data_IF_967722857904
#
_entry.id   IF_967722857904
#
_cell.length_a   1.000
_cell.length_b   1.000
_cell.length_c   1.000
_cell.angle_alpha   90.00
_cell.angle_beta   90.00
_cell.angle_gamma   90.00
#
_symmetry.space_group_name_H-M   'P 1'
#
loop_
_entity.id
_entity.type
_entity.pdbx_description
1 polymer ?
#
# COMPACT_ATOMS: atom_id res chain seq x y z
N UNK A 1 -23.07 6.94 -4.03
CA UNK A 1 -21.51 6.98 -3.95
C UNK A 1 -21.24 8.45 -3.96
N UNK A 2 -21.33 9.08 -5.03
CA UNK A 2 -21.18 11.02 -5.68
C UNK A 2 -21.50 11.80 -3.95
N UNK A 3 -23.26 11.34 -3.77
CA UNK A 3 -23.16 12.55 -2.55
C UNK A 3 -22.45 11.80 -1.29
N UNK A 4 -22.33 10.63 -1.44
CA UNK A 4 -21.55 10.49 -0.12
C UNK A 4 -19.59 11.13 -0.02
N UNK A 5 -19.36 11.28 -1.33
CA UNK A 5 -17.82 11.88 -1.54
C UNK A 5 -18.28 13.42 -1.08
N UNK A 6 -19.41 13.68 -1.63
CA UNK A 6 -19.65 15.78 -1.33
C UNK A 6 -19.61 15.54 0.13
N UNK A 7 -20.38 14.91 1.10
CA UNK A 7 -20.57 15.10 2.43
C UNK A 7 -19.77 14.56 2.96
N UNK A 8 -18.65 13.79 2.71
CA UNK A 8 -16.82 13.59 3.48
C UNK A 8 -16.21 14.59 2.79
N UNK A 9 -16.11 15.14 1.81
CA UNK A 9 -15.58 16.46 1.58
C UNK A 9 -15.70 17.50 2.13
N UNK A 10 -17.06 17.99 2.08
CA UNK A 10 -17.84 19.11 2.76
C UNK A 10 -17.49 19.32 4.33
N UNK A 11 -17.79 17.67 5.38
CA UNK A 11 -17.65 17.60 6.51
C UNK A 11 -16.63 17.73 7.32
N UNK A 12 -15.74 16.59 6.40
CA UNK A 12 -14.24 16.32 7.28
C UNK A 12 -13.57 17.08 6.91
N UNK A 13 -13.56 17.99 6.24
CA UNK A 13 -12.49 19.70 5.57
C UNK A 13 -11.50 19.29 4.47
N UNK A 14 -11.68 17.76 3.78
CA UNK A 14 -10.85 16.92 3.30
C UNK A 14 -10.85 18.12 1.96
N UNK A 15 -9.45 18.24 1.52
CA UNK A 15 -9.59 19.37 0.21
C UNK A 15 -8.73 18.41 -1.29
N UNK A 16 -9.60 17.42 -1.49
CA UNK A 16 -8.61 16.67 -2.89
C UNK A 16 -8.26 17.29 -4.11
N UNK A 17 -7.16 17.06 -4.73
CA UNK A 17 -6.89 17.81 -6.31
C UNK A 17 -7.72 16.91 -6.94
N UNK A 18 -8.53 15.56 -7.06
CA UNK A 18 -9.53 15.13 -7.87
C UNK A 18 -10.15 14.48 -7.23
N UNK A 19 -11.42 14.14 -7.68
CA UNK A 19 -12.82 13.43 -7.56
C UNK A 19 -13.10 12.49 -8.58
N UNK A 20 -12.31 11.16 -8.39
CA UNK A 20 -12.38 9.86 -9.12
C UNK A 20 -13.54 8.95 -8.78
N UNK A 21 -14.96 8.96 -9.30
CA UNK A 21 -16.05 8.11 -8.76
C UNK A 21 -15.92 8.21 -7.14
N UNK A 22 -15.88 7.49 -6.35
CA UNK A 22 -15.69 6.81 -4.82
C UNK A 22 -14.46 7.16 -4.49
N UNK A 23 -13.11 7.62 -4.96
CA UNK A 23 -12.01 8.27 -4.88
C UNK A 23 -12.09 9.29 -4.64
N UNK A 24 -10.98 9.81 -3.39
CA UNK A 24 -10.83 11.04 -3.86
C UNK A 24 -9.53 10.92 -3.38
N UNK A 25 -8.35 12.00 -4.74
CA UNK A 25 -7.21 11.64 -4.75
C UNK A 25 -6.63 12.70 -4.33
N UNK A 26 -5.42 12.74 -3.64
CA UNK A 26 -4.67 13.53 -2.91
C UNK A 26 -3.11 13.89 -3.70
N UNK A 27 -2.00 14.78 -3.54
CA UNK A 27 -1.03 14.82 -4.38
C UNK A 27 -0.87 14.37 -6.60
N UNK A 28 -0.32 15.51 -6.73
CA UNK A 28 -0.01 15.51 -7.93
C UNK A 28 1.63 14.75 -8.29
N UNK A 29 2.33 14.34 -7.34
CA UNK A 29 3.38 13.79 -7.58
C UNK A 29 3.92 12.58 -7.94
N UNK A 30 5.14 12.22 -7.24
CA UNK A 30 5.76 10.88 -7.75
C UNK A 30 5.00 9.88 -6.58
N UNK A 31 4.23 10.40 -5.95
CA UNK A 31 3.47 9.74 -4.65
C UNK A 31 2.16 10.14 -5.03
N UNK A 32 1.11 9.45 -5.10
CA UNK A 32 -0.20 10.19 -4.89
C UNK A 32 -1.12 9.02 -3.61
N UNK A 33 -2.56 10.19 -2.70
CA UNK A 33 -3.01 9.14 -2.21
C UNK A 33 -4.55 8.85 -2.69
N UNK A 34 -4.68 8.04 -1.92
CA UNK A 34 -6.06 7.75 -2.71
C UNK A 34 -7.34 7.26 -0.83
N UNK A 35 -7.85 8.43 -1.05
CA UNK A 35 -9.28 7.97 0.08
C UNK A 35 -10.64 7.30 -1.09
N UNK A 36 -10.40 5.95 -0.48
CA UNK A 36 -11.22 5.36 -1.71
C UNK A 36 -12.54 4.83 -0.05
N UNK A 37 -13.50 5.46 -1.07
CA UNK A 37 -14.98 5.54 -0.11
C UNK A 37 -15.56 4.32 -0.37
N UNK A 38 -15.91 2.71 0.05
CA UNK A 38 -16.28 1.87 -0.56
C UNK A 38 -17.68 1.31 0.24
N UNK A 39 -18.59 0.60 -0.29
CA UNK A 39 -20.30 0.07 0.07
C UNK A 39 -19.79 -1.13 0.35
N UNK A 40 -20.02 -1.48 2.06
CA UNK A 40 -19.67 -3.09 2.42
C UNK A 40 -20.81 -3.93 1.59
N UNK A 41 -19.78 -5.14 1.44
CA UNK A 41 -20.26 -6.16 0.39
C UNK A 41 -21.40 -6.72 0.62
N UNK A 42 -22.02 -6.92 2.24
CA UNK A 42 -22.81 -7.50 3.15
C UNK A 42 -23.82 -6.70 3.93
N UNK A 43 -23.22 -5.10 3.70
CA UNK A 43 -24.72 -4.48 4.26
C UNK A 43 -24.27 -2.88 3.22
N UNK A 44 -25.09 -3.05 2.40
CA UNK A 44 -25.52 -2.02 1.69
C UNK A 44 -26.17 -0.68 1.87
N UNK A 45 -26.25 -0.61 3.04
CA UNK A 45 -26.28 0.14 4.12
C UNK A 45 -25.17 0.76 4.95
N UNK A 46 -24.28 0.17 4.65
CA UNK A 46 -22.95 0.42 5.78
C UNK A 46 -22.09 1.05 4.43
N UNK A 47 -20.75 1.81 4.52
CA UNK A 47 -19.65 2.47 3.58
C UNK A 47 -18.44 2.30 4.72
N UNK A 48 -17.59 1.70 4.48
CA UNK A 48 -16.08 1.78 4.97
C UNK A 48 -15.14 3.05 4.37
N UNK A 49 -14.17 3.33 4.62
CA UNK A 49 -13.10 3.81 4.14
C UNK A 49 -11.54 3.31 4.39
N UNK A 50 -10.76 3.53 3.06
CA UNK A 50 -9.26 3.43 3.24
C UNK A 50 -8.40 4.30 2.69
N UNK A 51 -6.70 4.82 2.94
CA UNK A 51 -6.14 5.31 2.02
C UNK A 51 -5.34 4.54 1.46
N UNK A 52 -4.89 4.86 0.33
CA UNK A 52 -3.70 3.79 -0.31
C UNK A 52 -2.93 4.93 -0.92
N UNK A 53 -1.37 5.12 -0.11
CA UNK A 53 -0.42 5.68 -0.88
C UNK A 53 -0.15 4.80 -1.86
N UNK A 54 0.48 5.55 -3.33
CA UNK A 54 0.84 4.75 -4.49
C UNK A 54 1.72 5.69 -5.21
N UNK A 55 2.75 4.56 -5.63
CA UNK A 55 3.76 5.50 -6.80
C UNK A 55 2.92 5.39 -7.98
N UNK A 56 2.83 6.46 -8.12
CA UNK A 56 2.07 7.24 -9.79
C UNK A 56 2.25 6.85 -11.06
N UNK A 57 3.48 6.22 -11.22
CA UNK A 57 4.48 5.37 -12.47
C UNK A 57 4.35 4.27 -12.37
N UNK A 58 4.83 3.54 -11.01
CA UNK A 58 5.05 2.47 -11.25
C UNK A 58 3.78 1.90 -10.71
N UNK A 59 2.71 2.15 -10.19
CA UNK A 59 1.66 1.39 -9.76
C UNK A 59 0.71 0.78 -10.71
N UNK A 60 0.41 2.03 -11.54
CA UNK A 60 -0.52 1.17 -13.11
C UNK A 60 0.12 0.10 -13.82
N UNK A 61 1.67 -0.08 -13.98
CA UNK A 61 2.58 -0.77 -14.41
C UNK A 61 2.08 -2.23 -13.97
N UNK A 62 2.41 -2.02 -12.38
CA UNK A 62 2.11 -3.28 -11.42
C UNK A 62 0.54 -3.50 -11.31
N UNK A 63 -0.20 -3.33 -11.94
CA UNK A 63 -1.91 -3.24 -11.38
C UNK A 63 -1.88 -4.49 -10.75
N UNK A 64 -1.85 -5.21 -11.98
CA UNK A 64 -2.03 -6.83 -11.87
C UNK A 64 -1.21 -7.37 -10.61
N UNK A 65 -0.55 -6.99 -10.22
CA UNK A 65 0.19 -7.38 -8.73
C UNK A 65 0.12 -6.25 -7.92
N UNK A 66 -0.95 -5.96 -7.82
CA UNK A 66 -1.66 -4.79 -6.52
C UNK A 66 -0.46 -3.29 -6.55
N UNK A 67 0.09 -3.32 -7.66
CA UNK A 67 0.86 -1.95 -7.83
C UNK A 67 1.89 -1.73 -6.72
N UNK A 68 2.76 -0.72 -6.79
CA UNK A 68 3.33 -0.07 -5.70
C UNK A 68 3.29 0.80 -4.71
N UNK A 69 2.91 0.50 -3.86
CA UNK A 69 2.00 1.38 -2.62
C UNK A 69 1.80 0.57 -1.21
N UNK A 70 1.35 0.86 -0.03
CA UNK A 70 0.76 1.05 1.09
C UNK A 70 -0.30 1.40 1.48
N UNK A 71 -1.10 0.53 2.36
CA UNK A 71 -2.58 0.41 2.71
C UNK A 71 -2.30 1.28 3.90
N UNK A 72 -3.10 2.71 4.87
CA UNK A 72 -3.18 3.00 5.66
C UNK A 72 -4.00 3.01 5.87
N UNK A 73 -4.08 2.07 7.76
CA UNK A 73 -4.74 1.61 8.55
C UNK A 73 -5.23 2.92 9.97
N UNK A 74 -6.08 2.48 10.39
CA UNK A 74 -6.22 3.31 12.11
C UNK A 74 -5.99 2.06 13.23
N UNK A 75 -6.07 2.41 14.47
CA UNK A 75 -6.39 1.15 15.38
C UNK A 75 -7.50 1.03 14.98
N UNK A 76 -8.06 -0.72 15.49
CA UNK A 76 -8.52 -1.24 15.83
C UNK A 76 -9.63 -1.80 14.37
N UNK A 77 -8.80 -1.78 13.11
CA UNK A 77 -9.09 -2.34 12.30
C UNK A 77 -9.51 -4.04 12.80
N UNK A 78 -10.85 -4.15 12.41
CA UNK A 78 -11.56 -5.57 12.61
C UNK A 78 -10.95 -6.87 11.66
N UNK A 79 -10.04 -7.93 12.13
CA UNK A 79 -9.89 -9.02 11.19
C UNK A 79 -10.94 -8.98 9.78
N UNK A 80 -11.91 -8.99 10.26
CA UNK A 80 -13.33 -9.50 9.44
C UNK A 80 -13.32 -8.22 8.25
N UNK A 81 -12.38 -7.34 8.33
CA UNK A 81 -12.28 -6.03 7.24
C UNK A 81 -13.08 -5.00 7.59
N UNK A 82 -12.32 -3.82 7.73
CA UNK A 82 -13.00 -2.74 7.63
C UNK A 82 -14.00 -2.00 8.78
N UNK A 83 -13.58 -0.72 8.87
CA UNK A 83 -15.03 0.14 9.66
C UNK A 83 -16.17 0.53 8.96
N UNK A 84 -17.20 0.01 9.29
CA UNK A 84 -18.53 0.08 8.77
C UNK A 84 -19.53 1.32 9.40
N UNK A 85 -19.44 2.03 8.49
CA UNK A 85 -20.14 3.47 8.78
C UNK A 85 -21.40 3.44 8.39
N UNK A 86 -22.60 4.13 8.98
CA UNK A 86 -24.19 3.55 8.26
C UNK A 86 -23.84 4.53 7.06
N UNK A 87 -24.45 4.41 5.72
CA UNK A 87 -24.58 5.47 4.67
C UNK A 87 -25.59 5.97 5.22
N UNK A 88 -25.17 7.56 4.78
CA UNK A 88 -26.26 8.74 5.18
C UNK A 88 -27.45 8.45 4.21
N UNK A 89 -28.70 8.58 4.66
CA UNK A 89 -29.68 8.81 3.70
C UNK A 89 -29.73 9.79 2.88
N UNK A 90 -30.21 10.17 1.74
CA UNK A 90 -30.31 11.38 0.98
C UNK A 90 -30.60 12.83 1.86
N UNK A 91 -29.32 14.03 1.61
CA UNK A 91 -29.42 15.29 2.33
C UNK A 91 -29.50 14.64 3.79
N UNK A 92 -28.93 14.10 4.40
CA UNK A 92 -28.70 13.91 5.83
C UNK A 92 -26.93 13.54 5.82
N UNK A 93 -26.28 14.68 7.09
CA UNK A 93 -25.12 14.70 7.18
C UNK A 93 -24.54 13.32 7.39
N UNK A 94 -23.23 13.21 7.85
CA UNK A 94 -22.39 11.94 8.07
C UNK A 94 -23.30 12.35 9.86
N UNK A 95 -23.58 10.94 10.07
CA UNK A 95 -23.55 10.89 11.52
C UNK A 95 -22.29 11.15 12.94
N UNK A 96 -21.99 11.51 13.69
CA UNK A 96 -21.02 12.37 14.61
C UNK A 96 -19.79 11.50 14.31
N UNK A 97 -20.05 10.53 14.89
CA UNK A 97 -19.16 9.25 14.92
C UNK A 97 -18.08 9.19 13.64
N UNK A 98 -18.53 8.81 12.40
CA UNK A 98 -17.71 8.72 11.26
C UNK A 98 -17.13 10.17 11.26
N UNK A 99 -17.71 11.15 11.09
CA UNK A 99 -17.49 12.33 11.14
C UNK A 99 -16.18 12.45 12.10
N UNK A 100 -16.36 12.59 13.53
CA UNK A 100 -15.29 12.41 14.22
C UNK A 100 -14.16 11.84 13.77
N UNK A 101 -14.07 10.59 13.36
CA UNK A 101 -13.00 9.71 12.84
C UNK A 101 -12.72 10.03 11.16
N UNK A 102 -13.73 10.33 10.41
CA UNK A 102 -12.51 11.04 9.09
C UNK A 102 -12.03 12.10 9.93
N UNK A 103 -11.85 13.18 10.59
CA UNK A 103 -11.49 14.21 10.68
C UNK A 103 -10.34 13.76 11.73
N UNK A 104 -10.28 12.91 12.39
CA UNK A 104 -9.27 12.20 13.28
C UNK A 104 -8.00 11.66 12.54
N UNK A 105 -8.32 10.67 11.53
CA UNK A 105 -7.49 9.86 10.91
C UNK A 105 -7.10 10.13 9.61
N UNK A 106 -7.73 10.49 8.71
CA UNK A 106 -7.93 10.46 7.19
C UNK A 106 -6.69 11.99 6.89
N UNK A 107 -6.68 12.73 7.58
CA UNK A 107 -5.36 14.26 6.91
C UNK A 107 -4.32 13.02 7.50
N UNK A 108 -4.16 12.67 8.41
CA UNK A 108 -2.61 11.81 8.92
C UNK A 108 -2.40 10.61 7.79
N UNK A 109 -3.63 9.88 7.43
CA UNK A 109 -3.29 8.97 6.57
C UNK A 109 -2.73 9.30 5.08
N UNK A 110 -3.99 10.72 4.90
CA UNK A 110 -3.31 11.29 3.22
C UNK A 110 -1.72 11.87 3.34
N UNK A 111 -1.69 12.18 4.61
CA UNK A 111 -0.08 12.80 4.11
C UNK A 111 0.91 11.49 5.02
N UNK A 112 0.45 10.20 4.98
CA UNK A 112 1.36 9.20 5.45
C UNK A 112 2.43 9.27 5.27
N UNK A 113 2.94 9.39 3.57
CA UNK A 113 3.69 9.13 2.99
C UNK A 113 4.28 10.03 2.25
N UNK A 114 5.79 10.46 2.54
CA UNK A 114 5.64 12.01 2.10
C UNK A 114 6.60 11.82 0.33
N UNK A 115 6.87 11.12 -0.20
CA UNK A 115 7.62 10.48 -1.25
C UNK A 115 8.17 9.23 -1.61
N UNK A 116 8.77 9.15 -2.73
CA UNK A 116 9.36 7.83 -2.81
C UNK A 116 10.55 7.23 -2.02
N UNK A 117 11.12 8.01 -1.58
CA UNK A 117 12.39 7.13 -1.04
C UNK A 117 11.44 7.11 0.55
N UNK A 118 10.83 7.70 1.20
CA UNK A 118 9.75 7.40 2.05
C UNK A 118 8.66 6.14 2.22
N UNK A 119 8.34 5.98 0.75
CA UNK A 119 7.63 4.91 0.52
C UNK A 119 8.53 3.31 0.05
N UNK A 120 9.71 3.47 -0.39
CA UNK A 120 10.61 2.71 -0.44
C UNK A 120 10.97 2.27 0.93
N UNK A 121 11.35 3.12 2.10
CA UNK A 121 11.67 2.65 3.70
C UNK A 121 10.41 2.10 4.30
N UNK A 122 9.50 2.67 3.79
CA UNK A 122 7.93 1.85 4.53
C UNK A 122 7.72 0.28 3.78
N UNK A 123 8.57 0.27 2.52
CA UNK A 123 8.11 -1.29 1.72
C UNK A 123 8.98 -2.14 2.34
N UNK A 124 10.60 -1.70 2.93
CA UNK A 124 11.41 -2.39 3.63
C UNK A 124 11.74 -2.38 4.80
N UNK A 125 10.38 -2.11 5.81
CA UNK A 125 10.23 -2.46 7.13
C UNK A 125 9.75 -3.72 7.34
N UNK A 126 10.42 -4.26 8.73
CA UNK A 126 10.10 -5.74 8.66
C UNK A 126 8.66 -5.92 8.96
N UNK A 127 7.60 -4.94 9.67
CA UNK A 127 6.54 -4.93 9.76
C UNK A 127 5.84 -3.43 9.92
N UNK A 128 4.76 -3.41 10.17
CA UNK A 128 3.67 -2.49 10.20
C UNK A 128 4.63 -0.95 10.92
N UNK A 129 4.62 0.24 10.12
CA UNK A 129 5.17 1.39 10.35
C UNK A 129 3.98 2.57 10.93
N UNK A 130 4.60 2.74 12.21
CA UNK A 130 3.43 3.66 12.87
C UNK A 130 3.73 5.37 12.56
N UNK A 131 2.94 5.73 12.54
CA UNK A 131 3.31 7.52 12.43
C UNK A 131 1.75 8.38 13.04
N UNK A 132 2.00 8.81 14.63
CA UNK A 132 0.77 9.14 15.33
C UNK A 132 0.06 7.83 15.04
N UNK A 133 -1.40 8.45 14.84
CA UNK A 133 -2.93 7.59 14.97
C UNK A 133 -2.85 7.01 14.23
N UNK A 134 -2.23 6.51 12.75
CA UNK A 134 -2.11 5.46 11.68
C UNK A 134 -1.10 4.98 11.40
N UNK A 135 -1.04 3.68 10.89
CA UNK A 135 0.22 2.92 10.51
C UNK A 135 0.08 2.49 8.83
N UNK A 136 0.55 1.85 8.18
CA UNK A 136 0.65 1.53 6.85
C UNK A 136 1.24 0.05 7.26
N UNK A 137 0.44 -0.93 7.17
CA UNK A 137 -0.22 -2.56 7.01
C UNK A 137 1.40 -2.79 6.24
N UNK A 138 1.70 -3.78 6.94
CA UNK A 138 2.73 -4.64 5.95
C UNK A 138 2.77 -5.87 6.31
N UNK A 139 1.97 -7.19 5.55
CA UNK A 139 1.85 -8.29 6.19
C UNK A 139 2.80 -9.11 5.68
N UNK A 140 3.26 -10.17 6.84
CA UNK A 140 4.18 -11.03 6.47
C UNK A 140 4.65 -11.69 5.52
N UNK A 141 3.42 -11.72 4.81
CA UNK A 141 3.28 -13.05 3.53
C UNK A 141 3.68 -12.35 2.29
N UNK A 142 4.07 -10.87 2.64
CA UNK A 142 4.55 -10.08 1.47
C UNK A 142 5.73 -9.62 1.12
N UNK A 143 6.63 -9.51 2.56
CA UNK A 143 7.99 -9.22 2.75
C UNK A 143 8.74 -9.39 1.18
N UNK A 144 8.85 -10.58 0.79
CA UNK A 144 9.70 -10.90 -0.40
C UNK A 144 8.90 -9.98 -1.97
N UNK A 145 7.78 -9.98 -2.00
CA UNK A 145 6.81 -9.21 -3.28
C UNK A 145 7.41 -7.44 -2.57
N UNK A 146 7.27 -7.09 -1.51
CA UNK A 146 7.79 -5.28 -0.74
C UNK A 146 9.19 -5.46 -1.28
N UNK A 147 10.27 -6.28 -1.05
CA UNK A 147 11.21 -5.80 -1.20
C UNK A 147 11.76 -5.97 -2.72
N UNK A 148 11.63 -6.60 -3.30
CA UNK A 148 11.45 -6.96 -5.03
C UNK A 148 10.76 -5.68 -5.66
N UNK A 149 9.40 -4.56 -4.82
CA UNK A 149 9.19 -3.69 -5.16
C UNK A 149 9.91 -2.61 -4.57
N UNK A 150 10.91 -2.06 -3.78
CA UNK A 150 11.08 -1.60 -3.66
C UNK A 150 12.65 -1.25 -3.86
N UNK A 151 13.12 -2.52 -4.90
CA UNK A 151 14.54 -2.22 -5.62
C UNK A 151 14.02 -1.61 -6.81
N UNK A 152 12.85 -2.05 -7.46
CA UNK A 152 12.49 -1.44 -8.42
C UNK A 152 12.19 -0.43 -8.29
N UNK A 153 11.37 0.35 -7.24
CA UNK A 153 11.35 1.77 -6.94
C UNK A 153 12.35 2.20 -6.81
N UNK A 154 13.42 2.01 -6.11
CA UNK A 154 15.11 2.43 -6.10
C UNK A 154 15.48 2.76 -7.83
N UNK A 155 15.75 1.82 -8.17
CA UNK A 155 16.34 2.18 -9.36
C UNK A 155 15.68 2.87 -10.52
N UNK A 156 14.25 2.69 -10.15
CA UNK A 156 13.16 3.62 -11.75
C UNK A 156 13.69 5.53 -10.96
N UNK A 157 13.53 5.29 -9.57
CA UNK A 157 14.31 6.51 -9.10
C UNK A 157 15.46 7.03 -9.28
N UNK A 158 16.08 6.39 -9.29
CA UNK A 158 17.85 6.55 -9.01
C UNK A 158 18.20 6.72 -8.02
N UNK A 159 17.60 6.16 -6.80
CA UNK A 159 17.67 6.01 -5.31
C UNK A 159 19.06 5.14 -4.88
N UNK A 160 20.27 5.34 -4.97
CA UNK A 160 21.56 4.64 -4.53
C UNK A 160 21.06 3.92 -3.30
N UNK A 161 21.00 5.13 -2.57
CA UNK A 161 20.71 4.45 -0.94
C UNK A 161 19.62 3.54 -0.53
N UNK A 162 18.34 3.19 -1.10
CA UNK A 162 17.27 2.82 -1.19
C UNK A 162 17.70 1.41 -1.36
N UNK A 163 18.43 1.36 -3.02
CA UNK A 163 18.52 0.42 -3.59
C UNK A 163 20.18 -0.51 -2.62
N UNK A 164 20.95 0.27 -2.19
CA UNK A 164 21.87 -0.60 -1.37
C UNK A 164 21.21 -1.25 0.11
N UNK A 165 20.53 -0.59 0.91
CA UNK A 165 19.53 -0.71 1.81
C UNK A 165 18.81 -2.48 1.36
N UNK A 166 18.02 -2.26 0.18
CA UNK A 166 17.53 -3.24 0.15
C UNK A 166 17.76 -4.66 -0.25
N UNK A 167 19.53 -4.19 -1.10
CA UNK A 167 19.87 -5.37 -1.48
C UNK A 167 20.85 -6.03 -0.61
N UNK A 168 21.41 -5.12 0.93
CA UNK A 168 21.97 -5.90 1.88
C UNK A 168 20.59 -6.66 2.97
N UNK A 169 19.47 -6.37 2.98
CA UNK A 169 18.36 -6.47 3.56
C UNK A 169 18.28 -8.26 2.78
N UNK A 170 17.87 -8.41 1.32
CA UNK A 170 18.27 -9.47 0.80
C UNK A 170 19.30 -10.28 1.29
N UNK A 171 20.86 -9.66 1.00
CA UNK A 171 21.93 -10.43 1.82
C UNK A 171 21.55 -10.79 3.28
N UNK A 172 21.15 -9.96 4.19
CA UNK A 172 20.95 -10.39 5.43
C UNK A 172 20.28 -11.84 5.57
N UNK A 173 18.45 -11.31 5.27
CA UNK A 173 17.72 -12.36 5.36
C UNK A 173 17.57 -13.63 4.29
N UNK A 174 18.14 -13.42 3.18
CA UNK A 174 18.08 -13.94 2.05
C UNK A 174 17.99 -15.74 2.73
N UNK A 175 18.85 -16.33 3.68
CA UNK A 175 18.69 -17.44 3.83
C UNK A 175 17.67 -17.87 4.68
N UNK A 176 16.72 -17.07 5.70
CA UNK A 176 15.69 -17.33 6.11
C UNK A 176 15.01 -18.38 5.43
N UNK A 177 14.68 -19.25 6.40
CA UNK A 177 13.72 -20.55 5.82
C UNK A 177 11.75 -19.71 6.00
N UNK A 178 11.71 -20.12 4.80
CA UNK A 178 10.05 -19.75 4.78
C UNK A 178 8.90 -20.49 4.05
N UNK A 179 9.73 -21.84 4.29
CA UNK A 179 8.75 -22.84 3.79
C UNK A 179 7.32 -23.10 4.86
N UNK A 180 6.58 -23.20 3.58
CA UNK A 180 5.17 -23.59 4.00
C UNK A 180 4.63 -25.19 3.49
N UNK A 181 5.57 -25.72 2.45
CA UNK A 181 5.21 -26.96 2.47
C UNK A 181 6.15 -27.87 3.07
N UNK A 182 5.71 -29.13 3.71
CA UNK A 182 6.81 -30.32 4.24
C UNK A 182 7.75 -30.46 3.10
N UNK A 183 9.00 -30.45 3.51
CA UNK A 183 10.37 -31.20 2.71
C UNK A 183 10.50 -30.61 1.10
N UNK A 184 10.10 -29.24 0.87
CA UNK A 184 10.58 -28.20 0.15
C UNK A 184 11.06 -27.36 0.87
N UNK A 185 12.55 -26.79 0.73
CA UNK A 185 12.85 -26.17 1.39
C UNK A 185 13.00 -24.87 0.69
N UNK A 186 12.07 -23.66 1.26
CA UNK A 186 11.90 -22.47 0.25
C UNK A 186 12.73 -21.30 0.95
N UNK A 187 13.59 -20.57 0.79
CA UNK A 187 14.20 -19.44 0.75
C UNK A 187 13.78 -18.19 0.63
N UNK A 188 13.81 -17.05 1.66
CA UNK A 188 13.07 -15.53 1.73
C UNK A 188 13.85 -15.25 0.34
N UNK A 189 15.21 -15.56 -0.41
CA UNK A 189 15.68 -15.11 -1.63
C UNK A 189 15.47 -15.77 -2.65
N UNK A 190 14.38 -17.04 -2.50
CA UNK A 190 13.99 -17.21 -3.77
C UNK A 190 12.67 -17.07 -3.91
N UNK A 191 11.70 -16.80 -2.94
CA UNK A 191 10.66 -15.81 -3.19
C UNK A 191 10.76 -14.44 -3.55
N UNK A 192 12.09 -13.96 -3.20
CA UNK A 192 12.48 -12.28 -3.63
C UNK A 192 12.47 -12.84 -5.15
N UNK A 193 13.11 -13.98 -5.61
CA UNK A 193 13.41 -13.75 -7.29
C UNK A 193 12.03 -14.21 -8.26
N UNK A 194 11.52 -15.16 -7.64
CA UNK A 194 10.20 -15.18 -8.06
C UNK A 194 9.28 -14.01 -8.08
N UNK A 195 9.02 -13.10 -7.32
CA UNK A 195 8.52 -12.14 -7.83
C UNK A 195 9.44 -10.92 -8.77
N UNK A 196 10.49 -10.97 -8.79
CA UNK A 196 11.24 -10.59 -9.51
C UNK A 196 11.48 -10.80 -10.93
N UNK A 197 11.24 -12.06 -11.47
CA UNK A 197 10.92 -12.77 -12.64
C UNK A 197 9.23 -11.92 -13.01
N UNK A 198 8.51 -12.16 -12.24
CA UNK A 198 7.38 -11.68 -12.35
C UNK A 198 6.79 -10.07 -12.92
N UNK A 199 7.81 -9.41 -12.17
CA UNK A 199 7.62 -8.02 -12.11
C UNK A 199 8.31 -7.50 -13.15
N UNK A 200 10.42 -8.26 -13.94
CA UNK A 200 10.66 -8.19 -14.71
C UNK A 200 9.78 -7.68 -16.12
N UNK A 201 8.91 -8.88 -16.66
CA UNK A 201 7.86 -8.81 -17.85
C UNK A 201 7.65 -7.45 -18.29
N UNK A 202 6.79 -6.74 -16.52
CA UNK A 202 6.27 -5.74 -17.16
C UNK A 202 6.67 -4.31 -16.82
N UNK A 203 7.81 -4.23 -15.81
CA UNK A 203 8.59 -2.89 -15.74
C UNK A 203 9.73 -3.50 -16.57
N UNK A 204 9.89 -2.06 -16.82
CA UNK A 204 11.49 -1.56 -17.87
C UNK A 204 12.62 -1.32 -16.73
N UNK A 205 12.79 -2.22 -15.95
CA UNK A 205 13.50 -2.20 -15.00
C UNK A 205 14.14 -3.74 -14.69
N UNK A 206 15.96 -4.13 -14.83
CA UNK A 206 16.85 -4.70 -14.55
C UNK A 206 16.51 -5.64 -13.56
N UNK A 207 16.10 -6.85 -13.20
CA UNK A 207 16.01 -7.31 -11.88
C UNK A 207 16.52 -8.69 -11.97
N UNK A 208 17.61 -8.74 -12.85
CA UNK A 208 18.16 -10.32 -13.12
C UNK A 208 18.71 -10.44 -12.00
N UNK A 209 19.91 -9.92 -11.42
CA UNK A 209 20.62 -9.75 -10.01
C UNK A 209 19.57 -10.53 -8.78
N UNK A 210 18.69 -10.04 -8.84
CA UNK A 210 17.27 -10.57 -7.77
C UNK A 210 17.16 -11.97 -8.00
N UNK A 211 17.38 -12.39 -8.87
CA UNK A 211 16.88 -13.88 -9.46
C UNK A 211 18.62 -14.60 -9.59
N UNK A 212 17.82 -15.75 -8.76
CA UNK A 212 19.52 -17.05 -8.66
C UNK A 212 19.78 -17.66 -10.17
N UNK A 213 20.22 -17.35 -10.84
CA UNK A 213 20.84 -18.65 -11.72
C UNK A 213 21.10 -19.34 -11.32
N UNK A 214 19.88 -20.47 -11.72
CA UNK A 214 20.35 -22.00 -11.40
C UNK A 214 21.53 -22.53 -12.12
N UNK A 215 22.26 -22.48 -11.24
CA UNK A 215 23.16 -23.81 -11.55
C UNK A 215 22.78 -24.61 -11.90
N UNK A 216 22.75 -25.02 -13.22
CA UNK A 216 22.52 -26.39 -13.96
C UNK A 216 23.68 -27.80 -13.33
N UNK A 217 22.85 -28.45 -12.57
CA UNK A 217 24.14 -29.65 -11.74
C UNK A 217 23.99 -30.09 -13.08
#
# INVERSE_FOLDING_TARGET
MSRLVDAVVEQAGLRPDAVEGADLVFGTGAVRHVLSLGLDKHDRFAFGWTVRALDTELSPVLAGFGGIGVEIWRPDRSPLGGYSYPVPAARQPLDAATLADLVEYAPAAVGFVQDRADLGGILLADGDVHRGPVWAALPPNTAAARLAKAVILARSAGDGPLEEQALRMLAEQGDRDITWVPGEPYLFRDAVGDWARKYAKVVGVDLSDLTRKRRRR
#
